data_IF_799798604937
#
_entry.id   IF_799798604937
#
_cell.length_a   1.000
_cell.length_b   1.000
_cell.length_c   1.000
_cell.angle_alpha   90.00
_cell.angle_beta   90.00
_cell.angle_gamma   90.00
#
_symmetry.space_group_name_H-M   'P 1'
#
loop_
_entity.id
_entity.type
_entity.pdbx_description
1 polymer ?
#
# COMPACT_ATOMS: atom_id res chain seq x y z
N UNK A 1 -59.58 32.94 2.47
CA UNK A 1 -58.13 32.86 1.69
C UNK A 1 -57.96 34.18 0.80
N UNK A 2 -56.59 34.14 1.28
CA UNK A 2 -56.20 35.66 0.15
C UNK A 2 -55.24 34.15 -0.54
N UNK A 3 -55.52 34.21 -1.97
CA UNK A 3 -55.03 33.63 -3.12
C UNK A 3 -54.66 34.94 -3.87
N UNK A 4 -52.71 34.63 -3.02
CA UNK A 4 -52.24 35.56 -3.97
C UNK A 4 -51.13 35.08 -5.00
N UNK A 5 -51.84 35.27 -6.03
CA UNK A 5 -51.09 34.92 -7.37
C UNK A 5 -50.02 36.04 -7.63
N UNK A 6 -48.99 35.69 -7.88
CA UNK A 6 -47.94 36.41 -7.99
C UNK A 6 -47.25 36.53 -8.89
N UNK A 7 -47.49 37.12 -10.13
CA UNK A 7 -46.55 36.92 -11.57
C UNK A 7 -45.34 37.84 -11.18
N UNK A 8 -44.89 37.55 -10.98
CA UNK A 8 -42.77 37.53 -10.75
C UNK A 8 -41.95 36.71 -11.69
N UNK A 9 -41.38 37.82 -12.69
CA UNK A 9 -40.12 37.28 -13.83
C UNK A 9 -39.00 37.29 -12.80
N UNK A 10 -38.16 35.74 -13.49
CA UNK A 10 -37.31 35.86 -12.96
C UNK A 10 -36.18 35.73 -14.32
N UNK A 11 -34.95 36.62 -14.50
CA UNK A 11 -34.47 36.79 -15.67
C UNK A 11 -33.20 36.15 -15.00
N UNK A 12 -33.37 34.20 -16.24
CA UNK A 12 -31.81 33.73 -16.18
C UNK A 12 -31.44 34.12 -17.20
N UNK A 13 -29.97 34.08 -17.41
CA UNK A 13 -29.30 34.64 -18.67
C UNK A 13 -29.15 33.90 -19.72
N UNK A 14 -30.41 33.03 -20.15
CA UNK A 14 -30.45 32.02 -21.67
C UNK A 14 -31.75 31.72 -21.58
N UNK A 15 -32.05 32.89 -22.66
CA UNK A 15 -33.40 32.75 -23.63
C UNK A 15 -34.36 33.76 -22.04
N UNK A 16 -35.43 34.37 -22.52
CA UNK A 16 -36.34 34.97 -21.51
C UNK A 16 -37.14 34.21 -21.83
N UNK A 17 -37.34 33.21 -20.94
CA UNK A 17 -39.21 32.05 -20.79
C UNK A 17 -38.96 33.10 -19.44
N UNK A 18 -40.55 33.29 -19.57
CA UNK A 18 -41.30 34.39 -18.70
C UNK A 18 -41.57 33.11 -17.75
N UNK A 19 -40.91 32.94 -16.69
CA UNK A 19 -41.48 31.32 -15.74
C UNK A 19 -42.33 31.85 -14.76
N UNK A 20 -43.81 31.57 -14.76
CA UNK A 20 -44.72 32.12 -13.86
C UNK A 20 -44.68 31.16 -12.72
N UNK A 21 -44.78 31.96 -11.53
CA UNK A 21 -44.42 30.79 -10.04
C UNK A 21 -45.92 31.37 -9.30
N UNK A 22 -46.50 30.24 -8.76
CA UNK A 22 -47.63 30.02 -8.20
C UNK A 22 -47.23 29.79 -6.32
N UNK A 23 -47.15 30.73 -5.79
CA UNK A 23 -47.56 30.33 -4.12
C UNK A 23 -48.53 30.13 -3.25
N UNK A 24 -49.41 29.73 -2.97
CA UNK A 24 -50.32 29.54 -2.35
C UNK A 24 -50.23 29.39 -0.40
N UNK A 25 -50.78 29.36 0.16
CA UNK A 25 -50.57 30.27 1.72
C UNK A 25 -52.05 29.90 2.19
N UNK A 26 -52.05 28.87 3.06
CA UNK A 26 -53.60 28.22 4.14
C UNK A 26 -53.06 29.00 5.07
N UNK A 27 -53.99 29.35 6.11
CA UNK A 27 -54.26 29.34 7.32
C UNK A 27 -55.36 29.20 7.94
N UNK A 28 -55.39 29.00 9.52
CA UNK A 28 -56.69 28.89 10.13
C UNK A 28 -56.66 30.03 10.90
N UNK A 29 -58.07 30.31 11.07
CA UNK A 29 -58.29 31.67 12.34
C UNK A 29 -58.64 31.00 13.41
N UNK A 30 -59.04 29.83 13.71
CA UNK A 30 -59.37 28.35 14.97
C UNK A 30 -57.99 27.89 15.63
N UNK A 31 -58.16 28.71 16.84
CA UNK A 31 -56.32 28.31 17.82
C UNK A 31 -56.13 27.32 17.94
N UNK A 32 -57.41 25.62 18.35
CA UNK A 32 -57.67 24.49 18.41
C UNK A 32 -56.88 23.53 17.31
N UNK A 33 -56.71 23.61 16.12
CA UNK A 33 -55.87 23.30 14.95
C UNK A 33 -55.58 24.09 13.77
N UNK A 34 -54.70 24.55 14.01
CA UNK A 34 -53.81 25.04 12.91
C UNK A 34 -52.89 24.61 12.25
N UNK A 35 -53.06 24.04 10.77
CA UNK A 35 -52.17 23.19 9.82
C UNK A 35 -51.77 25.07 9.41
N UNK A 36 -50.93 24.99 9.35
CA UNK A 36 -50.68 26.50 7.84
C UNK A 36 -49.78 25.55 7.26
N UNK A 37 -50.15 25.99 6.21
CA UNK A 37 -49.42 25.09 4.63
C UNK A 37 -49.02 26.61 4.03
N UNK A 38 -47.47 25.81 2.98
CA UNK A 38 -47.24 26.81 2.14
C UNK A 38 -46.75 25.92 0.92
N UNK A 39 -47.40 26.31 -0.15
CA UNK A 39 -46.97 25.27 -1.62
C UNK A 39 -46.39 26.37 -2.66
N UNK A 40 -45.83 25.86 -2.89
CA UNK A 40 -44.84 26.45 -4.10
C UNK A 40 -44.56 25.92 -5.32
N UNK A 41 -45.20 26.69 -6.71
CA UNK A 41 -45.43 25.72 -8.01
C UNK A 41 -44.93 26.83 -9.09
N UNK A 42 -44.72 26.07 -10.02
CA UNK A 42 -43.57 26.71 -11.41
C UNK A 42 -44.77 26.10 -12.70
N UNK A 43 -45.36 27.42 -13.50
CA UNK A 43 -46.28 26.90 -14.32
C UNK A 43 -45.35 26.54 -15.39
N UNK A 44 -45.37 25.14 -15.93
CA UNK A 44 -44.60 24.32 -17.17
C UNK A 44 -45.39 24.82 -18.13
N UNK A 45 -45.00 25.47 -19.59
CA UNK A 45 -45.55 25.80 -21.12
C UNK A 45 -45.82 24.67 -21.89
N UNK A 46 -44.78 23.56 -21.56
CA UNK A 46 -45.10 22.46 -22.58
C UNK A 46 -46.39 21.77 -22.22
N UNK A 47 -46.14 21.86 -21.00
CA UNK A 47 -47.75 20.94 -20.33
C UNK A 47 -48.70 20.86 -19.66
N UNK A 48 -48.75 22.83 -19.72
CA UNK A 48 -49.77 23.70 -19.65
C UNK A 48 -50.74 23.28 -17.59
N UNK A 49 -49.32 23.13 -16.58
CA UNK A 49 -49.92 22.47 -15.92
C UNK A 49 -48.27 22.71 -14.26
N UNK A 50 -49.13 22.99 -13.66
CA UNK A 50 -47.92 23.55 -12.33
C UNK A 50 -47.10 22.24 -11.95
N UNK A 51 -45.98 22.32 -11.86
CA UNK A 51 -44.63 21.43 -11.03
C UNK A 51 -44.67 22.26 -9.51
N UNK A 52 -44.53 21.46 -8.77
CA UNK A 52 -44.39 21.81 -7.50
C UNK A 52 -43.24 21.47 -7.07
N UNK A 53 -42.49 22.99 -6.71
CA UNK A 53 -41.20 23.38 -5.97
C UNK A 53 -41.60 23.16 -4.54
N UNK A 54 -42.41 22.83 -3.57
CA UNK A 54 -42.89 22.86 -2.45
C UNK A 54 -41.40 21.71 -2.00
N UNK A 55 -41.23 22.14 -0.60
CA UNK A 55 -39.97 21.66 0.22
C UNK A 55 -41.04 21.05 1.52
N UNK A 56 -40.43 20.06 2.04
CA UNK A 56 -41.13 19.62 3.57
C UNK A 56 -41.41 20.08 4.47
N UNK A 57 -41.17 21.37 4.52
CA UNK A 57 -41.09 22.22 5.70
C UNK A 57 -41.32 23.43 4.77
N UNK A 58 -42.17 24.47 5.95
CA UNK A 58 -42.74 25.78 5.07
C UNK A 58 -41.62 26.72 5.18
N UNK A 59 -40.41 26.57 6.27
CA UNK A 59 -38.85 26.93 6.10
C UNK A 59 -38.50 27.39 5.18
N UNK A 60 -37.86 25.83 4.73
CA UNK A 60 -37.55 25.32 3.44
C UNK A 60 -38.09 25.72 1.92
N UNK A 61 -39.36 25.75 2.09
CA UNK A 61 -40.16 26.24 0.93
C UNK A 61 -39.65 27.34 0.82
N UNK A 62 -40.05 28.18 1.82
CA UNK A 62 -39.87 29.89 2.13
C UNK A 62 -37.92 29.94 1.44
N UNK A 63 -37.04 29.41 1.92
CA UNK A 63 -35.81 29.83 1.93
C UNK A 63 -36.09 29.63 0.02
N UNK A 64 -36.85 28.28 -0.55
CA UNK A 64 -36.63 27.89 -2.04
C UNK A 64 -37.12 29.15 -3.08
N UNK A 65 -38.32 29.58 -2.17
CA UNK A 65 -39.19 31.18 -2.92
C UNK A 65 -37.68 31.92 -2.66
N UNK A 66 -37.39 32.35 -1.51
CA UNK A 66 -36.36 33.89 -1.38
C UNK A 66 -35.09 33.06 -2.55
N UNK A 67 -34.58 32.13 -2.60
CA UNK A 67 -33.34 31.40 -3.78
C UNK A 67 -33.68 31.93 -4.83
N UNK A 68 -35.23 31.29 -5.31
CA UNK A 68 -35.34 31.55 -6.45
C UNK A 68 -35.91 33.06 -7.04
N UNK A 69 -36.86 33.59 -6.20
CA UNK A 69 -37.40 35.05 -6.81
C UNK A 69 -36.64 36.24 -6.64
N UNK A 70 -35.70 35.45 -5.60
CA UNK A 70 -33.92 36.41 -5.16
C UNK A 70 -34.93 37.70 -4.01
N UNK A 71 -35.92 37.70 -3.77
CA UNK A 71 -36.82 38.61 -2.91
C UNK A 71 -37.50 38.02 -1.52
N UNK A 72 -37.38 38.83 -0.42
CA UNK A 72 -37.81 38.40 0.87
C UNK A 72 -39.35 38.59 1.05
N UNK A 73 -39.93 38.70 1.54
CA UNK A 73 -41.40 38.90 1.86
C UNK A 73 -41.42 40.57 2.21
N UNK A 74 -40.57 40.81 3.04
CA UNK A 74 -40.31 42.26 3.86
C UNK A 74 -40.26 43.62 2.48
N UNK A 75 -39.07 42.83 1.55
CA UNK A 75 -38.93 43.29 0.02
C UNK A 75 -39.93 43.39 -0.90
N UNK A 76 -40.55 41.93 -1.09
CA UNK A 76 -41.68 42.46 -1.62
C UNK A 76 -42.57 43.24 -1.60
N UNK A 77 -43.19 43.45 -0.22
CA UNK A 77 -44.36 44.52 0.18
C UNK A 77 -43.68 45.87 -0.17
N UNK A 78 -42.33 45.67 0.26
CA UNK A 78 -42.02 47.78 0.18
C UNK A 78 -41.15 47.91 -1.58
N UNK A 79 -41.51 47.08 -2.28
CA UNK A 79 -40.91 47.55 -3.50
C UNK A 79 -41.74 47.16 -4.73
N UNK A 80 -42.36 46.10 -4.67
CA UNK A 80 -43.17 45.66 -5.41
C UNK A 80 -44.93 45.50 -5.47
N UNK A 81 -45.26 45.48 -4.20
CA UNK A 81 -46.99 45.22 -3.84
C UNK A 81 -47.53 46.71 -3.47
N UNK A 82 -47.88 47.14 -4.01
CA UNK A 82 -48.73 48.65 -3.67
C UNK A 82 -50.34 47.72 -2.93
N UNK A 83 -50.13 47.91 -1.65
CA UNK A 83 -51.40 46.91 -1.08
C UNK A 83 -52.18 48.69 -0.75
N UNK A 84 -53.10 48.46 -1.24
CA UNK A 84 -54.38 50.07 -0.74
C UNK A 84 -54.47 50.09 0.42
N UNK A 85 -54.14 51.47 1.20
CA UNK A 85 -53.99 51.60 2.32
C UNK A 85 -52.13 51.44 3.41
N UNK A 86 -51.52 50.91 2.60
CA UNK A 86 -49.88 50.80 3.50
C UNK A 86 -48.73 51.15 2.19
N UNK A 87 -49.24 52.16 1.41
CA UNK A 87 -48.36 52.81 0.61
C UNK A 87 -47.09 53.44 1.51
N UNK A 88 -47.40 54.24 2.51
CA UNK A 88 -46.39 54.78 3.45
C UNK A 88 -46.17 53.45 4.52
N UNK A 89 -45.73 51.89 3.95
CA UNK A 89 -44.96 51.16 4.92
C UNK A 89 -43.43 51.11 4.83
N UNK A 90 -42.90 51.94 3.76
CA UNK A 90 -42.21 52.37 3.85
C UNK A 90 -41.58 53.74 4.64
N UNK A 91 -42.44 54.61 4.43
CA UNK A 91 -42.42 55.84 4.41
C UNK A 91 -42.52 56.35 6.26
N UNK A 92 -42.95 55.40 6.90
CA UNK A 92 -43.34 55.21 7.99
C UNK A 92 -41.83 54.39 8.99
N UNK A 93 -41.24 53.87 8.17
CA UNK A 93 -39.88 53.44 8.90
C UNK A 93 -39.03 54.05 9.33
N UNK A 94 -38.36 53.68 10.50
CA UNK A 94 -36.64 54.55 10.67
C UNK A 94 -35.75 54.67 9.63
N UNK A 95 -35.12 55.37 9.74
CA UNK A 95 -33.61 55.26 8.60
C UNK A 95 -32.96 54.46 8.62
N UNK A 96 -33.07 53.75 9.56
CA UNK A 96 -32.12 52.43 9.77
C UNK A 96 -32.80 51.81 9.14
N UNK A 97 -33.99 51.11 9.26
CA UNK A 97 -34.55 49.98 8.81
C UNK A 97 -35.38 50.36 7.26
N UNK A 98 -35.60 51.29 7.14
CA UNK A 98 -35.44 52.13 5.21
C UNK A 98 -33.75 51.71 4.59
N UNK A 99 -32.67 51.88 5.32
CA UNK A 99 -31.57 51.79 5.03
C UNK A 99 -31.40 49.92 4.98
N UNK A 100 -31.42 48.97 5.82
CA UNK A 100 -31.57 48.00 5.85
C UNK A 100 -32.10 47.12 4.71
N UNK A 101 -33.55 47.75 4.46
CA UNK A 101 -34.66 47.40 3.09
C UNK A 101 -34.03 47.47 2.29
N UNK A 102 -33.54 48.62 1.89
CA UNK A 102 -32.93 48.99 0.54
C UNK A 102 -31.15 48.15 0.29
N UNK A 103 -30.57 47.92 1.78
CA UNK A 103 -29.46 46.46 1.21
C UNK A 103 -29.70 45.48 1.15
N UNK A 104 -31.21 45.33 1.31
CA UNK A 104 -31.90 43.42 1.38
C UNK A 104 -31.86 43.67 -0.05
N UNK A 105 -33.13 44.89 -0.94
CA UNK A 105 -33.10 45.02 -2.32
C UNK A 105 -32.27 44.93 -3.25
N UNK A 106 -31.15 45.71 -2.79
CA UNK A 106 -29.86 45.79 -4.12
C UNK A 106 -29.18 44.60 -3.87
N UNK A 107 -29.26 43.75 -2.40
CA UNK A 107 -29.05 42.06 -2.74
C UNK A 107 -27.32 42.31 -2.09
N UNK A 108 -27.16 43.68 -1.60
CA UNK A 108 -25.47 44.01 -1.10
C UNK A 108 -24.85 42.71 -0.15
N UNK A 109 -25.45 42.15 0.64
CA UNK A 109 -25.30 40.98 1.26
C UNK A 109 -24.29 39.82 0.73
N UNK A 110 -24.50 39.98 -0.47
CA UNK A 110 -24.19 38.73 -1.37
C UNK A 110 -22.67 38.88 -1.88
N UNK A 111 -22.23 40.60 -1.69
CA UNK A 111 -21.29 41.13 -1.58
C UNK A 111 -19.65 40.37 -0.69
N UNK A 112 -20.88 40.37 0.45
CA UNK A 112 -20.10 40.19 1.84
C UNK A 112 -19.91 38.30 1.57
N UNK A 113 -20.60 37.49 1.18
CA UNK A 113 -20.82 36.34 0.72
C UNK A 113 -19.56 35.85 0.24
N UNK A 114 -19.12 36.94 -1.41
CA UNK A 114 -18.69 36.66 -1.91
C UNK A 114 -16.75 36.75 -1.56
N UNK A 115 -17.03 37.82 -0.95
CA UNK A 115 -15.83 38.80 -0.10
C UNK A 115 -15.19 37.04 0.66
N UNK A 116 -16.03 36.35 1.26
CA UNK A 116 -15.36 35.56 2.36
C UNK A 116 -15.21 34.44 1.74
N UNK A 117 -15.67 33.78 0.86
CA UNK A 117 -15.25 32.98 -0.07
C UNK A 117 -14.31 33.28 -0.63
N UNK A 118 -13.82 34.85 -1.25
CA UNK A 118 -12.22 34.42 -1.83
C UNK A 118 -11.68 34.69 -1.17
N UNK A 119 -11.75 35.22 0.43
CA UNK A 119 -10.65 35.31 1.48
C UNK A 119 -10.27 33.33 2.49
N UNK A 120 -11.24 32.70 2.11
CA UNK A 120 -11.33 31.44 2.46
C UNK A 120 -10.01 30.34 1.39
N UNK A 121 -11.12 31.55 -0.13
CA UNK A 121 -9.61 30.65 -1.03
C UNK A 121 -8.05 30.95 -1.33
N UNK A 122 -8.04 31.79 -0.69
CA UNK A 122 -7.03 32.67 -0.65
C UNK A 122 -6.02 31.84 0.35
N UNK A 123 -6.99 31.68 1.59
CA UNK A 123 -6.01 30.77 3.09
C UNK A 123 -5.41 29.22 2.47
N UNK A 124 -6.35 28.98 1.91
CA UNK A 124 -6.65 27.76 1.04
C UNK A 124 -5.12 27.43 0.90
N UNK A 125 -5.28 28.36 -0.50
CA UNK A 125 -3.88 28.33 -1.56
C UNK A 125 -2.57 28.77 -0.74
N UNK A 126 -2.69 30.03 0.16
CA UNK A 126 -1.61 29.90 1.18
C UNK A 126 -0.80 28.70 1.91
N UNK A 127 -1.98 28.33 2.49
CA UNK A 127 -1.28 26.77 2.72
C UNK A 127 -0.45 26.03 1.96
N UNK A 128 -1.45 25.58 0.77
CA UNK A 128 -0.28 25.00 0.21
C UNK A 128 0.38 25.51 -0.51
N UNK A 129 0.58 26.56 -0.98
CA UNK A 129 2.05 27.02 -1.21
C UNK A 129 3.12 27.00 0.25
N UNK A 130 2.96 27.35 0.90
CA UNK A 130 3.80 27.39 2.86
C UNK A 130 3.99 25.47 2.68
N UNK A 131 2.84 24.59 2.41
CA UNK A 131 3.30 23.24 2.74
C UNK A 131 4.33 22.93 1.21
N UNK A 132 4.41 22.90 -0.05
CA UNK A 132 4.72 23.10 -1.14
C UNK A 132 5.98 23.93 -0.96
N UNK A 133 6.73 24.87 -0.42
CA UNK A 133 7.61 25.40 0.26
C UNK A 133 8.68 24.58 0.96
N UNK A 134 8.35 24.26 2.24
CA UNK A 134 8.67 23.22 3.15
C UNK A 134 9.15 22.25 2.80
N UNK A 135 8.14 21.31 1.54
CA UNK A 135 8.46 20.32 1.29
C UNK A 135 10.08 20.29 -0.02
N UNK A 136 10.02 21.78 -0.84
CA UNK A 136 10.94 21.95 -1.54
C UNK A 136 12.27 22.27 -0.48
N UNK A 137 11.92 23.04 0.10
CA UNK A 137 13.31 23.27 1.06
C UNK A 137 13.99 21.91 1.64
N UNK A 138 12.96 21.07 1.64
CA UNK A 138 13.45 19.62 2.51
C UNK A 138 14.08 19.03 1.23
N UNK A 139 13.59 18.66 0.19
CA UNK A 139 14.93 18.52 -1.13
C UNK A 139 15.80 18.64 -1.26
N UNK A 140 15.99 20.37 -1.31
CA UNK A 140 17.41 20.84 -1.63
C UNK A 140 18.22 20.71 -0.55
N UNK A 141 17.88 20.43 0.71
CA UNK A 141 18.67 19.85 1.64
C UNK A 141 19.10 18.45 1.71
N UNK A 142 18.52 17.87 1.07
CA UNK A 142 18.99 16.21 0.89
C UNK A 142 19.45 16.03 -0.07
N UNK A 143 19.06 16.82 -1.23
CA UNK A 143 20.05 16.91 -2.70
C UNK A 143 21.23 17.19 -2.29
N UNK A 144 21.55 18.83 -1.52
CA UNK A 144 22.89 19.04 -1.56
C UNK A 144 23.50 18.10 -0.71
N UNK A 145 23.32 17.26 -0.15
CA UNK A 145 24.00 15.60 0.11
C UNK A 145 24.43 14.73 -0.70
N UNK A 146 23.52 14.97 -1.90
CA UNK A 146 23.98 13.78 -3.07
C UNK A 146 24.90 13.26 -2.94
N UNK A 147 26.07 14.63 -3.40
CA UNK A 147 27.74 14.23 -3.76
C UNK A 147 28.23 13.51 -2.43
N UNK A 148 28.08 14.01 -1.16
CA UNK A 148 28.92 13.59 0.06
C UNK A 148 28.24 12.11 -0.01
N UNK A 149 26.96 11.32 0.13
CA UNK A 149 26.52 10.39 -0.04
C UNK A 149 27.39 9.54 -1.10
N UNK A 150 27.42 10.19 -2.44
CA UNK A 150 28.09 9.24 -3.71
C UNK A 150 29.33 9.03 -3.41
N UNK A 151 30.17 10.14 -2.57
CA UNK A 151 31.42 9.76 -2.28
C UNK A 151 32.00 9.03 -0.94
N UNK A 152 30.76 9.00 -0.28
CA UNK A 152 30.36 8.03 0.89
C UNK A 152 31.19 6.20 0.56
N UNK A 153 29.70 6.28 -0.28
CA UNK A 153 29.59 5.09 -0.77
C UNK A 153 30.50 4.35 -1.72
N UNK A 154 31.07 5.47 -2.60
CA UNK A 154 32.68 4.91 -3.39
C UNK A 154 33.64 4.19 -2.46
N UNK A 155 34.04 5.14 -1.30
CA UNK A 155 34.96 5.03 -0.50
C UNK A 155 34.55 3.76 0.16
N UNK A 156 33.57 3.40 0.71
CA UNK A 156 32.68 2.07 1.24
C UNK A 156 33.34 1.34 0.72
N UNK A 157 32.72 1.23 -0.89
CA UNK A 157 32.75 0.41 -1.91
C UNK A 157 34.27 -0.13 -2.16
N UNK A 158 34.83 0.72 -2.15
CA UNK A 158 36.60 0.54 -2.47
C UNK A 158 37.23 -0.01 -1.07
N UNK A 159 37.00 0.51 -0.05
CA UNK A 159 37.41 -0.26 1.49
C UNK A 159 36.61 -1.56 1.42
N UNK A 160 35.33 -2.34 0.90
CA UNK A 160 35.01 -3.18 1.12
C UNK A 160 35.55 -4.23 0.26
N UNK A 161 35.78 -3.76 -1.06
CA UNK A 161 36.43 -5.14 -2.26
C UNK A 161 38.03 -5.17 -1.39
N UNK A 162 38.73 -4.19 -0.68
CA UNK A 162 40.03 -4.36 -0.33
C UNK A 162 39.75 -5.76 0.82
N UNK A 163 39.17 -5.37 1.76
CA UNK A 163 38.71 -6.25 2.47
C UNK A 163 38.50 -7.89 2.28
N UNK A 164 37.39 -7.37 1.52
CA UNK A 164 37.25 -9.24 0.69
C UNK A 164 38.28 -9.51 -0.08
N UNK A 165 38.79 -8.95 -1.01
CA UNK A 165 40.26 -9.51 -1.46
C UNK A 165 41.12 -9.91 -0.08
N UNK A 166 41.67 -9.24 1.19
CA UNK A 166 42.42 -9.78 1.88
C UNK A 166 41.51 -10.84 2.54
N UNK A 167 40.19 -11.04 2.89
CA UNK A 167 39.87 -11.97 3.71
C UNK A 167 40.03 -13.34 2.01
N UNK A 168 39.82 -13.20 0.80
CA UNK A 168 40.20 -14.04 0.15
C UNK A 168 41.94 -14.93 0.18
N UNK A 169 42.61 -14.18 -0.05
CA UNK A 169 43.87 -14.33 0.19
C UNK A 169 44.37 -15.09 1.35
N UNK A 170 43.65 -14.73 2.46
CA UNK A 170 43.85 -15.13 3.79
C UNK A 170 43.47 -16.50 4.24
N UNK A 171 42.62 -16.79 3.58
CA UNK A 171 41.62 -17.82 3.22
C UNK A 171 42.48 -19.03 2.26
N UNK A 172 43.07 -18.14 1.27
CA UNK A 172 44.42 -19.14 0.29
C UNK A 172 45.29 -19.67 1.73
N UNK A 173 46.08 -18.57 2.38
CA UNK A 173 46.93 -19.03 2.94
C UNK A 173 46.83 -19.95 3.95
N UNK A 174 45.33 -19.95 4.57
CA UNK A 174 45.17 -21.18 5.66
C UNK A 174 45.13 -22.14 5.27
N UNK A 175 43.67 -22.73 3.90
CA UNK A 175 44.37 -23.64 3.04
C UNK A 175 45.87 -24.57 3.14
N UNK A 176 46.24 -22.83 2.22
CA UNK A 176 48.11 -23.75 1.80
C UNK A 176 48.90 -24.10 2.83
N UNK A 177 48.10 -23.41 4.59
CA UNK A 177 49.06 -24.22 5.69
C UNK A 177 48.79 -25.20 6.16
N UNK A 178 47.65 -26.29 5.74
CA UNK A 178 46.88 -27.31 5.88
C UNK A 178 47.82 -28.29 5.22
N UNK A 179 47.81 -28.31 3.84
CA UNK A 179 47.91 -29.03 2.93
C UNK A 179 49.43 -29.49 2.95
N UNK A 180 50.70 -28.83 3.91
CA UNK A 180 52.15 -29.92 4.18
C UNK A 180 51.58 -30.99 4.84
N UNK A 181 50.53 -30.43 6.18
CA UNK A 181 50.29 -31.61 7.12
C UNK A 181 49.62 -32.74 6.27
N UNK A 182 48.99 -32.40 5.71
CA UNK A 182 48.08 -33.99 5.02
C UNK A 182 48.50 -34.89 4.36
N UNK A 183 49.66 -33.46 3.43
CA UNK A 183 50.89 -34.64 2.92
C UNK A 183 51.18 -35.73 3.27
N UNK A 184 52.41 -35.20 4.52
CA UNK A 184 53.15 -36.08 5.54
C UNK A 184 51.85 -37.28 6.30
N UNK A 185 50.94 -36.94 6.26
CA UNK A 185 50.08 -37.84 6.67
C UNK A 185 49.57 -38.98 5.75
N UNK A 186 49.56 -38.70 3.92
CA UNK A 186 49.44 -39.47 2.96
C UNK A 186 50.73 -40.17 2.87
N UNK A 187 52.03 -39.61 2.89
CA UNK A 187 53.84 -40.30 2.79
C UNK A 187 53.27 -41.44 3.91
N UNK A 188 53.07 -40.68 5.22
CA UNK A 188 52.78 -42.05 6.04
C UNK A 188 52.33 -43.35 6.36
N UNK A 189 51.11 -43.00 5.71
CA UNK A 189 49.78 -43.86 5.21
C UNK A 189 50.45 -45.12 4.03
N UNK A 190 51.32 -44.90 3.43
CA UNK A 190 51.65 -45.09 1.68
C UNK A 190 53.04 -45.99 2.08
N UNK A 191 54.03 -45.35 3.33
CA UNK A 191 54.94 -46.44 3.57
C UNK A 191 54.60 -47.50 4.64
N UNK A 192 53.69 -47.44 5.60
CA UNK A 192 52.75 -48.46 6.06
C UNK A 192 52.47 -49.31 5.28
N UNK A 193 51.72 -48.98 3.92
CA UNK A 193 50.91 -50.04 3.13
C UNK A 193 51.84 -50.42 1.88
N UNK A 194 53.44 -50.11 2.06
CA UNK A 194 54.62 -50.69 1.43
C UNK A 194 54.74 -51.70 1.96
N UNK A 195 55.17 -51.12 3.60
CA UNK A 195 55.74 -52.10 4.71
C UNK A 195 54.59 -53.36 4.76
N UNK A 196 53.04 -53.13 4.57
CA UNK A 196 52.56 -54.38 4.64
C UNK A 196 52.23 -55.52 3.65
N UNK A 197 52.67 -54.06 2.09
CA UNK A 197 53.19 -55.28 1.31
C UNK A 197 54.35 -56.30 1.28
N UNK A 198 55.38 -55.63 1.78
CA UNK A 198 56.29 -56.23 1.89
C UNK A 198 56.26 -57.70 3.51
N UNK A 199 55.13 -57.76 4.00
CA UNK A 199 55.23 -58.46 4.98
C UNK A 199 54.58 -59.42 4.57
N UNK A 200 53.30 -59.01 3.31
CA UNK A 200 52.37 -60.55 2.66
C UNK A 200 53.19 -61.29 1.63
N UNK A 201 54.17 -60.22 1.00
CA UNK A 201 55.23 -61.03 0.12
C UNK A 201 56.12 -61.78 1.15
N UNK A 202 56.67 -61.57 2.44
CA UNK A 202 57.12 -62.75 2.72
C UNK A 202 56.41 -63.73 3.45
N UNK A 203 55.41 -63.32 4.03
CA UNK A 203 54.32 -64.35 4.28
C UNK A 203 53.60 -65.29 3.45
N UNK A 204 53.86 -64.95 2.21
CA UNK A 204 53.50 -65.69 1.09
C UNK A 204 54.00 -66.44 0.49
N UNK A 205 55.68 -66.63 0.74
CA UNK A 205 56.86 -66.92 0.77
C UNK A 205 57.11 -68.21 1.66
N UNK A 206 56.97 -67.97 2.75
CA UNK A 206 56.79 -68.70 3.82
C UNK A 206 56.05 -69.74 3.71
N UNK A 207 54.68 -69.24 3.33
CA UNK A 207 53.38 -69.88 3.28
C UNK A 207 53.64 -71.03 2.13
N UNK A 208 54.43 -70.64 0.81
CA UNK A 208 54.96 -71.83 0.06
C UNK A 208 55.91 -72.82 0.50
N UNK A 209 57.07 -72.22 1.17
CA UNK A 209 58.41 -73.13 1.45
C UNK A 209 57.65 -74.34 3.01
N UNK A 210 56.39 -73.78 3.97
CA UNK A 210 55.92 -75.14 4.21
C UNK A 210 54.75 -75.74 3.84
N UNK A 211 54.22 -74.96 2.42
CA UNK A 211 53.38 -75.66 1.64
C UNK A 211 54.31 -77.22 0.97
N UNK A 212 55.63 -76.61 0.57
CA UNK A 212 56.22 -77.66 -0.37
C UNK A 212 56.27 -78.48 0.87
N UNK A 213 57.24 -78.60 2.01
CA UNK A 213 57.38 -79.53 2.71
C UNK A 213 56.32 -80.38 3.24
N UNK A 214 55.48 -79.98 3.84
CA UNK A 214 53.63 -80.57 3.62
C UNK A 214 53.67 -81.88 2.72
N UNK A 215 54.30 -81.46 1.58
CA UNK A 215 53.57 -82.19 0.10
C UNK A 215 54.68 -82.88 0.07
N UNK A 216 55.94 -83.07 0.77
CA UNK A 216 56.55 -83.57 0.78
C UNK A 216 56.33 -84.96 1.99
N UNK A 217 56.11 -83.91 3.28
CA UNK A 217 55.79 -84.80 4.11
C UNK A 217 54.33 -85.96 3.72
N UNK A 218 53.69 -85.98 3.05
CA UNK A 218 52.50 -86.31 2.57
C UNK A 218 53.24 -87.47 1.44
N UNK A 219 54.10 -87.29 0.54
CA UNK A 219 54.45 -88.23 -0.17
C UNK A 219 55.60 -89.71 0.77
N UNK A 220 56.38 -88.93 1.81
CA UNK A 220 57.05 -90.13 2.65
C UNK A 220 56.09 -90.49 3.60
N UNK A 221 54.74 -89.88 3.65
CA UNK A 221 53.83 -90.87 4.10
C UNK A 221 53.07 -91.97 3.56
N UNK A 222 52.75 -92.01 1.99
CA UNK A 222 52.79 -92.57 1.23
C UNK A 222 54.01 -93.71 1.40
N UNK A 223 54.77 -93.83 0.91
CA UNK A 223 56.06 -94.23 0.99
C UNK A 223 56.53 -95.18 2.64
N UNK A 224 55.95 -95.25 3.24
CA UNK A 224 56.10 -95.72 4.20
C UNK A 224 54.97 -96.30 4.81
N UNK A 225 53.97 -96.35 4.19
CA UNK A 225 52.93 -96.84 4.00
C UNK A 225 52.79 -98.15 3.33
N UNK A 226 53.39 -98.08 1.92
CA UNK A 226 53.80 -99.26 1.05
C UNK A 226 55.01 -99.89 1.46
N UNK A 227 56.16 -99.51 1.77
CA UNK A 227 56.69 -99.82 3.15
C UNK A 227 56.51 -100.61 3.96
N UNK A 228 55.92 -100.11 4.83
CA UNK A 228 55.18 -100.85 6.04
C UNK A 228 54.40 -102.32 5.40
N UNK A 229 53.70 -102.07 4.46
CA UNK A 229 52.99 -103.13 3.80
C UNK A 229 53.75 -104.73 3.28
N UNK A 230 55.33 -103.71 2.37
CA UNK A 230 56.13 -104.77 1.97
C UNK A 230 57.00 -105.85 2.92
N UNK A 231 57.15 -105.20 4.28
CA UNK A 231 58.00 -105.25 5.45
C UNK A 231 56.58 -106.43 6.04
N UNK A 232 55.47 -106.01 6.28
CA UNK A 232 54.23 -107.13 6.73
C UNK A 232 54.49 -108.41 5.77
N UNK A 233 54.61 -108.55 4.21
CA UNK A 233 54.76 -109.18 3.65
C UNK A 233 55.80 -110.19 3.46
N UNK A 234 57.07 -109.35 3.92
CA UNK A 234 58.12 -110.34 3.89
C UNK A 234 58.80 -110.40 5.19
N UNK A 235 57.60 -110.25 6.53
CA UNK A 235 57.79 -111.04 7.51
C UNK A 235 56.35 -112.20 7.96
N UNK A 236 55.81 -112.20 6.95
CA UNK A 236 54.89 -113.40 7.05
C UNK A 236 55.86 -114.43 6.22
N UNK A 237 56.77 -114.17 5.17
CA UNK A 237 57.22 -114.85 4.30
C UNK A 237 58.08 -115.35 5.03
N UNK A 238 58.95 -114.65 6.05
CA UNK A 238 59.89 -115.07 6.96
C UNK A 238 59.37 -116.47 8.22
N UNK A 239 58.43 -116.25 8.07
CA UNK A 239 57.30 -116.99 9.33
C UNK A 239 57.36 -118.27 8.97
N UNK A 240 57.32 -118.58 7.30
CA UNK A 240 57.08 -119.33 6.54
C UNK A 240 58.09 -120.88 6.41
N UNK A 241 59.67 -120.30 6.89
CA UNK A 241 60.82 -120.77 7.09
C UNK A 241 60.95 -121.34 8.33
#
# INVERSE_FOLDING_TARGET
LYLSCLFLTSTSKSARSLSIFLSVRTFSLVKKNSRSGLEFQVFNQEDNDYISLTCPSIRKTQKKIIKTLRIDYQTFINSAFILQGRIDEFSRKSARERKEILSEILGLSRYDELANLAKSHLREINNIIMTKESRLEYIYQEMANLDFYKEKIKELSESYKDISQKIKIEKIRIELKELPSLKEKLVQEEQVLNSDQTLKDKILEERGGYQSKFDQCLKLGKEKKEIGKELEKSKKEQNIY
#
